data_IF_719819340865
#
_entry.id   IF_719819340865
#
_cell.length_a   1.000
_cell.length_b   1.000
_cell.length_c   1.000
_cell.angle_alpha   90.00
_cell.angle_beta   90.00
_cell.angle_gamma   90.00
#
_symmetry.space_group_name_H-M   'P 1'
#
loop_
_entity.id
_entity.type
_entity.pdbx_description
1 polymer ?
#
# COMPACT_ATOMS: atom_id res chain seq x y z
N UNK A 1 -32.39 -19.71 6.47
CA UNK A 1 -31.66 -18.72 5.16
C UNK A 1 -30.18 -18.82 5.88
N UNK A 2 -29.10 -20.22 5.06
CA UNK A 2 -28.32 -20.44 5.39
C UNK A 2 -27.35 -19.58 4.80
N UNK A 3 -26.65 -18.31 5.99
CA UNK A 3 -25.60 -17.34 4.79
C UNK A 3 -24.82 -18.29 4.50
N UNK A 4 -24.00 -18.76 3.00
CA UNK A 4 -23.15 -19.22 2.20
C UNK A 4 -22.07 -17.84 2.97
N UNK A 5 -20.92 -18.10 3.98
CA UNK A 5 -19.26 -17.66 4.01
C UNK A 5 -18.63 -18.03 2.56
N UNK A 6 -19.13 -16.54 1.94
CA UNK A 6 -18.46 -16.67 0.31
C UNK A 6 -16.62 -16.65 1.15
N UNK A 7 -15.95 -18.03 0.86
CA UNK A 7 -14.73 -18.37 0.68
C UNK A 7 -13.76 -16.48 0.69
N UNK A 8 -13.25 -16.21 1.13
CA UNK A 8 -12.98 -14.93 1.14
C UNK A 8 -11.53 -15.12 -0.31
N UNK A 9 -11.39 -13.96 -1.00
CA UNK A 9 -10.79 -13.37 -2.03
C UNK A 9 -9.42 -13.80 -1.48
N UNK A 10 -9.16 -15.13 -2.22
CA UNK A 10 -7.67 -15.63 -2.17
C UNK A 10 -6.61 -14.79 -1.67
N UNK A 11 -6.94 -16.09 -0.81
CA UNK A 11 -5.44 -16.04 0.63
C UNK A 11 -4.51 -15.58 -0.18
N UNK A 12 -3.81 -14.48 -0.25
CA UNK A 12 -2.33 -14.16 -0.64
C UNK A 12 -1.80 -14.88 0.27
N UNK A 13 -0.56 -15.53 -0.88
CA UNK A 13 0.35 -16.08 0.41
C UNK A 13 1.19 -15.37 1.04
N UNK A 14 0.58 -15.68 2.47
CA UNK A 14 1.20 -14.87 3.77
C UNK A 14 2.49 -15.74 3.66
N UNK A 15 3.35 -15.00 4.22
CA UNK A 15 5.14 -15.77 4.40
C UNK A 15 4.92 -15.62 5.47
N UNK A 16 4.91 -16.56 6.53
CA UNK A 16 4.82 -16.34 7.99
C UNK A 16 5.83 -16.13 8.79
N UNK A 17 7.31 -16.23 7.97
CA UNK A 17 8.56 -15.69 8.41
C UNK A 17 8.40 -13.72 7.94
N UNK A 18 7.62 -13.13 7.41
CA UNK A 18 7.43 -11.84 7.42
C UNK A 18 6.06 -11.25 8.14
N UNK A 19 5.07 -12.33 8.79
CA UNK A 19 4.61 -12.41 9.11
C UNK A 19 4.39 -11.07 10.90
N UNK A 20 5.98 -11.34 11.54
CA UNK A 20 6.10 -10.52 12.70
C UNK A 20 6.99 -9.17 12.34
N UNK A 21 7.22 -8.95 11.56
CA UNK A 21 8.30 -7.64 11.15
C UNK A 21 7.46 -6.56 11.25
N UNK A 22 6.50 -6.51 11.08
CA UNK A 22 5.81 -5.16 11.68
C UNK A 22 5.72 -5.17 12.93
N UNK A 23 5.63 -6.04 13.92
CA UNK A 23 5.93 -5.52 15.59
C UNK A 23 7.29 -4.98 15.23
N UNK A 24 8.07 -4.80 15.22
CA UNK A 24 9.59 -4.49 15.55
C UNK A 24 10.09 -2.87 14.40
N UNK A 25 8.98 -3.05 13.40
CA UNK A 25 9.60 -2.13 12.07
C UNK A 25 8.50 -0.85 12.48
N UNK A 26 8.95 0.28 11.70
CA UNK A 26 8.11 1.49 11.76
C UNK A 26 7.26 1.01 10.57
N UNK A 27 6.33 2.05 10.54
CA UNK A 27 5.35 1.80 9.39
C UNK A 27 5.17 2.28 8.31
N UNK A 28 6.71 3.03 7.89
CA UNK A 28 7.18 3.61 6.94
C UNK A 28 8.05 2.51 6.27
N UNK A 29 8.56 1.53 7.23
CA UNK A 29 9.86 0.68 6.43
C UNK A 29 9.03 -0.79 6.01
N UNK A 30 7.61 -0.48 6.43
CA UNK A 30 6.90 -1.70 6.08
C UNK A 30 7.04 -1.76 4.50
N UNK A 31 7.44 -3.37 4.59
CA UNK A 31 6.72 -3.38 2.56
C UNK A 31 5.26 -4.27 2.79
N UNK A 32 4.93 -4.12 1.44
CA UNK A 32 3.88 -4.68 1.10
C UNK A 32 3.36 -5.86 1.33
N UNK A 33 4.68 -7.19 0.85
CA UNK A 33 5.08 -8.10 1.59
C UNK A 33 4.93 -8.48 2.87
N UNK A 34 5.22 -7.83 3.83
CA UNK A 34 5.02 -7.71 4.91
C UNK A 34 3.66 -7.43 5.63
N UNK A 35 3.03 -6.41 5.20
CA UNK A 35 1.58 -6.07 5.50
C UNK A 35 0.75 -6.84 4.75
N UNK A 36 0.54 -7.99 3.63
CA UNK A 36 -0.07 -9.10 3.28
C UNK A 36 0.36 -10.04 4.06
N UNK A 37 1.46 -10.06 4.86
CA UNK A 37 1.42 -11.32 5.51
C UNK A 37 1.09 -11.42 6.44
N UNK A 38 0.77 -10.09 7.41
CA UNK A 38 -0.05 -9.85 8.51
C UNK A 38 -1.46 -10.90 8.50
N UNK A 39 -1.43 -11.75 9.99
CA UNK A 39 -2.47 -12.30 10.51
C UNK A 39 -4.18 -11.37 9.83
N UNK A 40 -5.37 -12.59 9.87
CA UNK A 40 -6.68 -11.45 9.61
C UNK A 40 -6.87 -10.95 10.76
N UNK A 41 -6.57 -11.92 11.90
CA UNK A 41 -7.11 -10.94 13.56
C UNK A 41 -6.43 -9.19 13.55
N UNK A 42 -5.41 -9.09 12.91
CA UNK A 42 -4.33 -8.07 13.00
C UNK A 42 -4.85 -6.84 11.85
N UNK A 43 -6.07 -7.11 10.87
CA UNK A 43 -6.52 -6.67 9.78
C UNK A 43 -7.19 -5.08 10.07
N UNK A 44 -6.44 -4.13 9.40
CA UNK A 44 -6.42 -2.62 9.95
C UNK A 44 -5.99 -1.97 11.31
N UNK A 45 -5.36 -2.84 11.91
CA UNK A 45 -4.48 -2.23 13.34
C UNK A 45 -3.78 -1.52 12.84
N UNK A 46 -3.25 -0.19 13.73
CA UNK A 46 -2.62 1.20 13.37
C UNK A 46 -1.62 1.06 13.09
N UNK A 47 -0.85 -0.19 12.77
CA UNK A 47 0.53 -0.49 11.84
C UNK A 47 0.10 0.21 10.34
N UNK A 48 -0.87 -1.25 9.80
CA UNK A 48 -1.25 -1.37 8.63
C UNK A 48 -1.98 -0.06 8.24
N UNK A 49 -2.86 0.71 8.99
CA UNK A 49 -3.25 1.55 8.82
C UNK A 49 -2.78 3.22 8.40
N UNK A 50 -1.02 3.61 9.22
CA UNK A 50 0.05 4.22 9.27
C UNK A 50 0.32 4.09 7.65
N UNK A 51 1.17 2.85 7.36
CA UNK A 51 1.20 2.15 6.43
C UNK A 51 1.21 2.72 5.13
N UNK A 52 -0.72 2.10 4.75
CA UNK A 52 -1.65 2.65 3.79
C UNK A 52 -1.86 4.48 3.66
N UNK A 53 -1.87 4.88 5.02
CA UNK A 53 -1.59 6.58 4.83
C UNK A 53 -0.10 7.15 4.41
N UNK A 54 0.67 6.29 4.55
CA UNK A 54 2.01 6.83 3.76
C UNK A 54 1.72 6.66 2.63
N UNK A 55 1.42 6.03 2.00
CA UNK A 55 1.43 5.43 0.34
C UNK A 55 0.17 6.68 0.20
N UNK A 56 -0.95 6.69 0.80
CA UNK A 56 -1.72 7.50 0.30
C UNK A 56 -1.26 8.99 -0.12
N UNK A 57 -0.40 9.72 1.00
CA UNK A 57 0.24 10.80 1.07
C UNK A 57 1.12 10.78 -0.24
N UNK A 58 1.86 9.64 -0.67
CA UNK A 58 2.83 9.59 -1.60
C UNK A 58 2.55 9.61 -2.83
N UNK A 59 1.26 9.04 -3.26
CA UNK A 59 0.44 9.04 -4.40
C UNK A 59 -0.21 9.86 -4.72
N UNK A 60 -0.47 10.89 -3.44
CA UNK A 60 -1.65 11.95 -3.85
C UNK A 60 0.31 13.15 -4.41
N UNK A 61 0.88 13.14 -3.74
CA UNK A 61 2.26 14.07 -4.32
C UNK A 61 2.81 13.54 -5.03
N UNK A 62 2.93 12.24 -5.56
CA UNK A 62 3.18 11.65 -7.10
C UNK A 62 2.25 12.67 -8.02
N UNK A 63 0.79 12.16 -7.73
CA UNK A 63 -0.32 12.82 -8.91
C UNK A 63 0.06 14.50 -8.83
N UNK A 64 0.50 15.25 -7.98
CA UNK A 64 1.15 16.40 -8.17
C UNK A 64 2.05 16.74 -8.63
N UNK A 65 3.38 15.54 -8.95
CA UNK A 65 4.39 16.12 -9.43
C UNK A 65 4.23 16.13 -10.98
N UNK A 66 3.66 14.54 -11.40
CA UNK A 66 3.47 14.05 -12.48
C UNK A 66 2.17 15.41 -13.31
N UNK A 67 1.69 16.10 -12.67
CA UNK A 67 0.63 17.37 -13.23
C UNK A 67 1.80 18.35 -13.72
N UNK A 68 3.18 18.45 -13.06
CA UNK A 68 4.06 19.42 -13.54
C UNK A 68 5.01 18.92 -14.32
N UNK A 69 5.34 17.68 -14.51
CA UNK A 69 6.22 16.81 -15.28
C UNK A 69 5.54 17.05 -16.57
N UNK A 70 4.32 16.64 -17.17
CA UNK A 70 3.43 17.27 -17.84
C UNK A 70 3.62 18.72 -18.78
N UNK A 71 3.62 19.38 -17.94
CA UNK A 71 3.46 20.91 -18.54
C UNK A 71 5.19 21.07 -18.68
N UNK A 72 5.82 20.19 -18.49
CA UNK A 72 7.73 20.71 -18.80
C UNK A 72 7.91 19.64 -20.20
N UNK A 73 7.28 18.57 -19.84
CA UNK A 73 7.38 17.52 -21.50
C UNK A 73 6.83 18.86 -22.78
N UNK A 74 5.42 19.51 -22.34
CA UNK A 74 4.96 20.13 -22.99
C UNK A 74 5.61 21.72 -23.94
N UNK A 75 6.84 21.84 -22.73
CA UNK A 75 7.35 23.33 -22.78
C UNK A 75 8.30 22.71 -23.71
N UNK A 76 9.06 21.58 -23.84
CA UNK A 76 9.97 20.62 -24.46
C UNK A 76 9.73 20.86 -26.16
N UNK A 77 8.49 20.60 -26.40
CA UNK A 77 7.88 20.25 -27.72
C UNK A 77 7.33 21.15 -28.12
N UNK A 78 7.77 22.22 -27.96
CA UNK A 78 7.31 23.73 -28.27
C UNK A 78 8.55 24.48 -29.03
N UNK A 79 9.70 24.38 -28.18
CA UNK A 79 10.56 24.24 -28.91
C UNK A 79 10.91 24.19 -30.14
N UNK A 80 10.11 24.07 -31.04
CA UNK A 80 10.85 24.11 -32.73
C UNK A 80 10.80 25.09 -33.66
#
# INVERSE_FOLDING_TARGET
>A
MTTTLQTSVAAAKKDPKLANNWKTKSAEELSDAEVLAMPDSEYMNDKQMAFFRHKLVQLKQDMHNNAGETTEHLREDTVV
#
